data_IF_187471906399
#
_entry.id   IF_187471906399
#
_cell.length_a   1.000
_cell.length_b   1.000
_cell.length_c   1.000
_cell.angle_alpha   90.00
_cell.angle_beta   90.00
_cell.angle_gamma   90.00
#
_symmetry.space_group_name_H-M   'P 1'
#
loop_
_entity.id
_entity.type
_entity.pdbx_description
1 polymer ?
#
# COMPACT_ATOMS: atom_id res chain seq x y z
N UNK A 1 9.00 46.40 2.13
CA UNK A 1 9.63 45.78 3.14
C UNK A 1 8.99 44.62 3.78
N UNK A 2 8.65 43.19 3.11
CA UNK A 2 8.26 42.51 3.31
C UNK A 2 8.59 41.12 4.16
N UNK A 3 9.07 40.96 5.64
CA UNK A 3 9.35 40.22 6.02
C UNK A 3 8.71 38.50 5.14
N UNK A 4 9.59 37.85 5.43
CA UNK A 4 9.62 36.57 4.12
C UNK A 4 9.62 35.69 6.14
N UNK A 5 8.66 35.16 6.67
CA UNK A 5 8.63 34.50 7.78
C UNK A 5 8.91 32.84 6.92
N UNK A 6 10.27 32.62 7.19
CA UNK A 6 10.88 31.65 6.50
C UNK A 6 10.71 30.42 8.38
N UNK A 7 9.70 30.64 8.43
CA UNK A 7 9.48 29.36 9.43
C UNK A 7 9.65 27.88 9.27
N UNK A 8 10.75 27.53 8.91
CA UNK A 8 11.44 26.37 8.22
C UNK A 8 10.85 25.28 9.28
N UNK A 9 9.60 24.41 9.18
CA UNK A 9 8.96 23.81 9.99
C UNK A 9 10.02 22.47 9.96
N UNK A 10 11.00 22.51 11.22
CA UNK A 10 11.91 21.44 11.09
C UNK A 10 10.67 20.72 11.98
N UNK A 11 11.27 19.33 11.50
CA UNK A 11 10.08 17.68 11.43
C UNK A 11 10.53 17.71 13.15
N UNK A 12 9.99 18.01 13.99
CA UNK A 12 9.87 17.85 15.61
C UNK A 12 10.21 15.92 15.60
N UNK A 13 11.30 16.01 16.34
CA UNK A 13 12.07 14.69 16.40
C UNK A 13 11.07 13.89 17.05
N UNK A 14 10.32 13.57 17.33
CA UNK A 14 9.20 12.41 17.76
C UNK A 14 8.18 12.03 16.64
N UNK A 15 8.44 12.82 15.18
CA UNK A 15 7.71 12.02 14.38
C UNK A 15 8.64 10.72 13.74
N UNK A 16 10.10 10.54 13.72
CA UNK A 16 11.28 9.79 13.48
C UNK A 16 10.90 8.05 14.10
N UNK A 17 10.32 8.47 15.30
CA UNK A 17 10.16 7.18 16.14
C UNK A 17 9.04 6.52 15.95
N UNK A 18 7.90 6.84 15.46
CA UNK A 18 6.31 6.07 15.19
C UNK A 18 6.58 5.18 13.64
N UNK A 19 6.89 6.23 12.79
CA UNK A 19 7.90 5.60 11.26
C UNK A 19 8.35 4.37 11.20
N UNK A 20 9.40 4.39 12.23
CA UNK A 20 10.53 3.39 12.55
C UNK A 20 9.51 1.97 13.43
N UNK A 21 8.93 2.33 13.49
CA UNK A 21 7.88 1.16 14.91
C UNK A 21 7.01 0.67 13.73
N UNK A 22 6.31 1.46 12.55
CA UNK A 22 5.34 0.97 12.05
C UNK A 22 6.17 0.14 10.89
N UNK A 23 7.39 0.30 9.92
CA UNK A 23 8.16 0.12 9.46
C UNK A 23 8.88 -1.50 9.96
N UNK A 24 9.40 -1.57 11.56
CA UNK A 24 9.71 -2.58 11.84
C UNK A 24 8.41 -3.70 11.84
N UNK A 25 7.52 -3.69 12.54
CA UNK A 25 6.59 -4.47 12.89
C UNK A 25 5.76 -4.78 11.64
N UNK A 26 6.10 -4.01 10.62
CA UNK A 26 5.56 -4.92 9.29
C UNK A 26 6.35 -5.55 8.75
N UNK A 27 7.74 -5.52 8.89
CA UNK A 27 8.73 -6.44 8.54
C UNK A 27 8.82 -7.26 8.60
N UNK A 28 9.13 -6.97 10.16
CA UNK A 28 9.08 -8.18 11.06
C UNK A 28 7.86 -8.99 10.91
N UNK A 29 6.63 -8.53 10.68
CA UNK A 29 5.22 -9.22 10.63
C UNK A 29 5.80 -10.09 8.74
N UNK A 30 5.55 -9.76 8.36
CA UNK A 30 6.65 -10.50 7.12
C UNK A 30 7.57 -11.39 7.30
N UNK A 31 8.38 -11.09 7.95
CA UNK A 31 9.27 -11.87 8.09
C UNK A 31 8.82 -13.43 8.69
N UNK A 32 8.09 -13.12 9.86
CA UNK A 32 7.44 -14.07 10.54
C UNK A 32 6.68 -15.05 9.63
N UNK A 33 5.86 -14.45 8.84
CA UNK A 33 5.03 -15.33 7.74
C UNK A 33 6.15 -15.85 6.86
N UNK A 34 7.28 -14.97 6.10
CA UNK A 34 7.61 -16.19 5.66
C UNK A 34 8.28 -17.60 6.01
N UNK A 35 8.92 -16.65 7.52
CA UNK A 35 9.37 -18.10 8.58
C UNK A 35 8.83 -19.06 8.58
N UNK A 36 7.32 -18.95 9.20
CA UNK A 36 6.24 -20.15 9.42
C UNK A 36 5.90 -20.77 8.20
N UNK A 37 5.96 -19.99 7.23
CA UNK A 37 5.54 -20.70 5.68
C UNK A 37 6.07 -21.66 5.86
N UNK A 38 7.60 -21.53 5.41
CA UNK A 38 8.70 -21.98 4.99
C UNK A 38 9.02 -23.67 6.23
N UNK A 39 8.66 -23.45 7.61
CA UNK A 39 9.12 -23.97 8.28
C UNK A 39 7.95 -25.43 8.79
N UNK A 40 6.98 -24.80 8.30
CA UNK A 40 5.35 -25.43 8.30
C UNK A 40 5.51 -26.67 6.73
N UNK A 41 5.91 -26.09 5.85
CA UNK A 41 5.79 -26.98 4.27
C UNK A 41 7.59 -27.40 4.19
N UNK A 42 7.73 -28.91 4.47
CA UNK A 42 9.25 -28.80 4.10
C UNK A 42 9.31 -29.57 2.66
N UNK A 43 8.11 -29.94 2.01
CA UNK A 43 7.72 -30.11 0.70
C UNK A 43 8.62 -29.25 -0.55
N UNK A 44 9.10 -29.02 -1.25
CA UNK A 44 10.33 -28.71 -2.44
C UNK A 44 9.53 -27.89 -2.98
N UNK A 45 9.45 -26.74 -2.72
CA UNK A 45 8.43 -25.58 -3.13
C UNK A 45 7.60 -25.43 -2.83
N UNK A 46 6.30 -25.49 -1.73
CA UNK A 46 5.41 -25.79 -1.17
C UNK A 46 5.79 -24.30 -0.64
N UNK A 47 6.14 -24.52 0.03
CA UNK A 47 6.21 -23.39 1.35
C UNK A 47 6.56 -22.08 0.56
N UNK A 48 7.12 -21.62 -0.31
CA UNK A 48 7.19 -20.62 -0.77
C UNK A 48 6.42 -19.93 -1.50
N UNK A 49 5.04 -21.12 -2.21
CA UNK A 49 3.73 -20.43 -2.67
C UNK A 49 2.66 -20.02 -2.09
N UNK A 50 3.06 -20.83 -0.08
CA UNK A 50 2.66 -20.58 1.19
C UNK A 50 2.50 -19.03 1.32
N UNK A 51 4.00 -19.25 1.70
CA UNK A 51 4.45 -17.67 1.57
C UNK A 51 4.41 -16.48 0.97
N UNK A 52 4.17 -16.65 -0.18
CA UNK A 52 3.65 -15.64 -1.33
C UNK A 52 2.56 -15.60 -1.02
N UNK A 53 1.58 -16.31 -0.78
CA UNK A 53 0.16 -16.05 -0.85
C UNK A 53 -0.08 -15.20 0.38
N UNK A 54 0.55 -15.98 1.99
CA UNK A 54 -0.04 -14.65 3.14
C UNK A 54 0.66 -13.96 3.22
N UNK A 55 1.67 -13.31 2.52
CA UNK A 55 2.50 -11.96 2.27
C UNK A 55 1.49 -11.40 1.19
N UNK A 56 1.05 -11.31 0.50
CA UNK A 56 0.62 -11.31 -0.37
C UNK A 56 -1.19 -10.21 0.38
N UNK A 57 -1.48 -11.89 1.35
CA UNK A 57 -2.79 -11.24 2.35
C UNK A 57 -2.89 -10.09 3.29
N UNK A 58 -1.36 -10.02 3.49
CA UNK A 58 -1.02 -9.27 4.39
C UNK A 58 -0.63 -7.61 4.05
N UNK A 59 0.28 -7.77 2.63
CA UNK A 59 -0.16 -6.37 2.24
C UNK A 59 -1.45 -6.09 1.96
N UNK A 60 -2.07 -6.56 1.36
CA UNK A 60 -3.37 -6.47 1.24
C UNK A 60 -4.03 -5.78 2.22
N UNK A 61 -3.80 -5.89 3.34
CA UNK A 61 -4.48 -5.39 4.76
C UNK A 61 -3.58 -4.09 5.15
N UNK A 62 -2.11 -4.20 4.74
CA UNK A 62 -1.67 -2.49 4.89
C UNK A 62 -2.12 -1.55 4.26
N UNK A 63 -2.39 -2.37 3.08
CA UNK A 63 -2.49 -1.11 1.68
C UNK A 63 -4.05 -0.76 2.11
N UNK A 64 -4.97 -1.41 2.46
CA UNK A 64 -6.09 -1.07 2.99
C UNK A 64 -6.22 -0.02 3.93
N UNK A 65 -5.59 -0.76 4.95
CA UNK A 65 -5.30 0.30 5.93
C UNK A 65 -4.85 1.85 5.52
N UNK A 66 -4.07 1.83 4.78
CA UNK A 66 -2.78 3.19 4.15
C UNK A 66 -3.65 3.46 3.42
N UNK A 67 -5.37 3.49 2.89
CA UNK A 67 -5.52 3.82 2.05
C UNK A 67 -6.98 4.42 2.59
N UNK A 68 -6.96 3.78 3.92
CA UNK A 68 -8.33 4.36 4.46
C UNK A 68 -8.20 5.60 5.85
N UNK A 69 -6.79 5.34 5.64
CA UNK A 69 -6.47 6.66 7.22
C UNK A 69 -6.85 7.87 6.33
N UNK A 70 -6.65 8.38 5.61
CA UNK A 70 -7.24 9.49 5.25
C UNK A 70 -8.25 10.12 4.93
N UNK A 71 -9.17 9.23 4.27
CA UNK A 71 -10.45 9.71 4.81
C UNK A 71 -11.26 9.42 5.75
N UNK A 72 -10.85 8.52 6.73
CA UNK A 72 -11.12 8.74 8.17
C UNK A 72 -10.95 9.69 8.80
N UNK A 73 -9.47 9.92 8.62
CA UNK A 73 -8.83 10.77 9.58
C UNK A 73 -10.30 12.35 8.93
N UNK A 74 -10.61 12.67 7.98
CA UNK A 74 -11.46 13.82 7.67
C UNK A 74 -12.94 13.44 8.05
N UNK A 75 -13.07 12.26 7.80
CA UNK A 75 -14.88 11.80 8.42
C UNK A 75 -15.29 11.73 9.45
N UNK A 76 -14.01 11.06 10.22
CA UNK A 76 -14.19 11.29 11.65
C UNK A 76 -12.88 11.78 12.39
N UNK A 77 -13.19 13.14 12.42
CA UNK A 77 -12.13 13.93 13.71
C UNK A 77 -11.84 13.12 14.65
N UNK A 78 -11.44 12.28 14.97
CA UNK A 78 -10.49 11.70 16.38
C UNK A 78 -8.68 12.03 16.78
N UNK A 79 -8.41 11.87 17.65
CA UNK A 79 -7.05 12.11 18.00
C UNK A 79 -6.15 10.95 17.55
N UNK A 80 -6.73 10.06 17.08
CA UNK A 80 -6.01 8.40 16.94
C UNK A 80 -5.86 8.56 15.46
N UNK A 81 -7.25 9.19 14.56
CA UNK A 81 -7.22 8.95 13.15
C UNK A 81 -6.00 10.24 12.41
N UNK A 82 -6.37 11.70 13.66
CA UNK A 82 -5.55 12.61 12.97
C UNK A 82 -3.90 12.13 13.27
N UNK A 83 -3.21 11.30 14.25
CA UNK A 83 -1.93 10.88 14.18
C UNK A 83 -2.05 9.64 13.59
N UNK A 84 -3.00 8.65 13.00
CA UNK A 84 -2.43 7.83 12.07
C UNK A 84 -2.69 8.53 10.61
N UNK A 85 -2.95 9.63 10.46
CA UNK A 85 -3.48 10.20 9.07
C UNK A 85 -2.05 11.11 9.15
N UNK A 86 -1.05 11.19 9.29
CA UNK A 86 0.26 11.83 9.61
C UNK A 86 1.24 10.90 8.64
N UNK A 87 0.66 9.34 9.12
CA UNK A 87 1.98 8.78 8.96
C UNK A 87 1.87 7.82 7.47
N UNK A 88 1.01 8.62 7.03
CA UNK A 88 0.50 7.52 5.57
C UNK A 88 1.49 7.58 4.66
N UNK A 89 2.67 8.39 4.85
CA UNK A 89 3.82 8.20 4.12
C UNK A 89 4.66 6.80 4.80
N UNK A 90 4.59 6.78 5.86
CA UNK A 90 5.13 5.61 6.00
C UNK A 90 4.30 3.74 6.14
N UNK A 91 2.99 4.15 6.47
CA UNK A 91 1.85 2.84 5.57
C UNK A 91 2.05 2.39 3.99
N UNK A 92 2.27 3.50 3.42
CA UNK A 92 2.43 3.20 2.15
C UNK A 92 4.13 2.82 1.97
N UNK A 93 5.27 3.14 2.45
CA UNK A 93 6.45 2.36 2.26
C UNK A 93 6.87 1.15 3.23
N UNK A 94 5.71 0.96 3.92
CA UNK A 94 5.90 -0.86 4.50
C UNK A 94 4.65 -1.36 3.91
N UNK A 95 3.81 -1.01 2.68
CA UNK A 95 3.25 -1.86 1.93
C UNK A 95 4.16 -1.78 1.00
N UNK A 96 4.95 -1.12 0.50
CA UNK A 96 5.94 -1.36 -0.26
C UNK A 96 6.90 -2.14 -0.28
N UNK A 97 7.67 -2.15 0.90
CA UNK A 97 8.35 -3.14 1.34
C UNK A 97 7.99 -4.19 1.22
N UNK A 98 6.60 -4.76 1.96
CA UNK A 98 6.11 -6.22 1.53
C UNK A 98 5.68 -6.49 1.02
N UNK A 99 5.13 -5.73 0.05
CA UNK A 99 4.81 -6.04 -1.33
C UNK A 99 6.15 -6.99 -1.99
N UNK A 100 7.22 -6.25 -1.81
CA UNK A 100 8.45 -6.34 -2.40
C UNK A 100 9.04 -7.37 -1.97
N UNK A 101 8.45 -7.74 -0.21
CA UNK A 101 9.03 -9.25 -0.17
C UNK A 101 7.85 -10.27 -0.85
N UNK A 102 6.56 -10.02 -0.75
CA UNK A 102 5.73 -10.89 -1.72
C UNK A 102 6.21 -11.43 -2.76
N UNK A 103 6.56 -10.52 -3.34
CA UNK A 103 7.24 -10.35 -5.02
C UNK A 103 8.64 -11.55 -4.91
N UNK A 104 9.77 -11.40 -3.98
CA UNK A 104 10.11 -11.93 -3.92
C UNK A 104 10.31 -13.42 -3.85
N UNK A 105 9.19 -13.86 -2.48
CA UNK A 105 8.52 -15.03 -2.39
C UNK A 105 7.88 -15.60 -3.62
N UNK A 106 7.24 -14.98 -4.23
CA UNK A 106 7.22 -15.46 -6.05
C UNK A 106 8.22 -16.01 -6.89
N UNK A 107 9.33 -15.44 -6.61
CA UNK A 107 10.52 -15.40 -7.42
C UNK A 107 11.30 -16.72 -7.57
N UNK A 108 11.35 -16.80 -5.94
CA UNK A 108 12.27 -18.04 -5.28
C UNK A 108 11.99 -18.94 -5.77
N UNK A 109 10.97 -19.78 -6.06
CA UNK A 109 10.19 -21.07 -6.71
C UNK A 109 11.04 -21.39 -7.81
N UNK A 110 10.88 -20.82 -8.78
CA UNK A 110 11.43 -20.64 -10.23
C UNK A 110 12.93 -20.77 -10.26
N UNK A 111 13.57 -20.14 -9.33
CA UNK A 111 15.18 -19.96 -9.55
C UNK A 111 15.59 -21.16 -9.03
N UNK A 112 14.78 -21.57 -8.00
CA UNK A 112 15.05 -23.19 -7.43
C UNK A 112 15.00 -24.51 -8.02
N UNK A 113 13.59 -24.28 -8.67
CA UNK A 113 12.70 -25.20 -10.00
C UNK A 113 14.03 -25.31 -11.18
N UNK A 114 14.33 -24.04 -11.82
CA UNK A 114 14.67 -24.00 -13.17
C UNK A 114 14.18 -23.76 -14.23
N UNK A 115 12.67 -23.84 -13.60
CA UNK A 115 11.30 -23.77 -14.41
C UNK A 115 11.33 -22.31 -15.05
N UNK A 116 11.14 -22.27 -16.50
CA UNK A 116 11.09 -20.61 -17.11
C UNK A 116 9.41 -20.33 -16.90
N UNK A 117 9.92 -18.68 -16.03
CA UNK A 117 8.39 -18.07 -16.45
C UNK A 117 7.60 -17.86 -17.62
N UNK A 118 6.82 -18.43 -17.43
CA UNK A 118 5.43 -17.45 -18.78
C UNK A 118 6.13 -16.30 -18.79
N UNK A 119 6.60 -15.20 -20.40
CA UNK A 119 6.28 -14.18 -20.79
C UNK A 119 5.13 -13.42 -19.51
N UNK A 120 4.46 -13.72 -19.41
CA UNK A 120 3.02 -12.79 -19.02
C UNK A 120 3.33 -12.77 -17.39
N UNK A 121 3.76 -13.75 -16.50
CA UNK A 121 4.76 -13.48 -15.37
C UNK A 121 5.45 -12.89 -15.49
N UNK A 122 6.67 -12.94 -15.79
CA UNK A 122 7.64 -11.81 -16.16
C UNK A 122 7.53 -10.46 -16.29
N UNK A 123 6.15 -10.19 -17.14
CA UNK A 123 6.04 -9.17 -17.23
C UNK A 123 4.98 -8.65 -16.38
N UNK A 124 3.84 -9.03 -15.76
CA UNK A 124 3.61 -8.33 -14.49
C UNK A 124 4.03 -8.33 -13.41
N UNK A 125 5.44 -9.22 -13.12
CA UNK A 125 6.38 -9.20 -12.08
C UNK A 125 7.17 -8.18 -12.54
N UNK A 126 7.91 -7.18 -13.75
CA UNK A 126 8.40 -6.85 -13.97
C UNK A 126 8.15 -5.04 -13.80
N UNK A 127 6.38 -5.37 -13.96
CA UNK A 127 5.81 -4.10 -14.09
C UNK A 127 5.43 -3.53 -11.93
N UNK A 128 5.48 -4.44 -11.79
CA UNK A 128 5.15 -4.19 -10.43
C UNK A 128 6.13 -4.28 -9.45
N UNK A 129 7.26 -5.20 -10.20
CA UNK A 129 8.80 -4.06 -9.31
C UNK A 129 9.52 -2.89 -9.76
N UNK A 130 8.89 -2.37 -10.70
CA UNK A 130 9.02 -1.28 -11.36
C UNK A 130 8.21 0.20 -10.26
N UNK A 131 6.83 -0.17 -10.13
CA UNK A 131 6.17 0.25 -9.26
C UNK A 131 6.13 0.29 -8.43
N UNK A 132 7.19 -0.62 -7.92
CA UNK A 132 7.14 -0.40 -6.14
C UNK A 132 8.23 0.15 -5.87
N UNK A 133 9.47 0.02 -7.25
CA UNK A 133 10.97 0.92 -6.78
C UNK A 133 10.74 2.00 -6.49
N UNK A 134 9.36 2.76 -8.03
CA UNK A 134 9.04 4.01 -7.58
C UNK A 134 8.54 4.37 -6.54
N UNK A 135 7.72 3.74 -6.32
CA UNK A 135 6.82 3.96 -5.07
C UNK A 135 7.96 4.08 -3.67
N UNK A 136 8.81 3.03 -3.41
CA UNK A 136 10.33 3.30 -2.47
C UNK A 136 11.31 4.82 -2.70
N UNK A 137 11.53 4.37 -3.89
CA UNK A 137 12.64 5.68 -4.66
C UNK A 137 12.03 7.16 -3.88
N UNK A 138 10.57 6.83 -4.13
CA UNK A 138 9.68 8.34 -3.61
C UNK A 138 9.10 8.62 -2.30
N UNK A 139 9.88 7.45 -1.55
CA UNK A 139 9.66 7.66 -0.03
C UNK A 139 11.24 8.71 0.17
N UNK A 140 12.11 9.25 -0.33
CA UNK A 140 13.35 9.78 -0.03
C UNK A 140 13.15 11.22 -0.62
N UNK A 141 13.11 12.15 0.34
CA UNK A 141 13.13 13.33 0.32
C UNK A 141 13.70 14.20 -0.81
N UNK A 142 15.04 13.84 -1.48
CA UNK A 142 15.59 14.44 -2.61
C UNK A 142 14.68 14.13 -3.84
N UNK A 143 14.01 12.57 -3.71
CA UNK A 143 13.09 12.03 -5.30
C UNK A 143 11.86 12.78 -5.11
N UNK A 144 11.16 13.54 -3.97
CA UNK A 144 10.30 14.75 -4.05
C UNK A 144 10.20 15.71 -4.15
N UNK A 145 11.66 16.44 -4.16
CA UNK A 145 12.73 17.38 -4.53
C UNK A 145 12.75 17.83 -5.98
N UNK A 146 12.51 16.63 -6.55
CA UNK A 146 13.16 16.13 -7.67
C UNK A 146 12.23 16.74 -8.97
N UNK A 147 11.17 15.67 -8.53
CA UNK A 147 9.88 15.45 -9.48
C UNK A 147 9.02 16.51 -9.26
N UNK A 148 8.87 17.26 -8.24
CA UNK A 148 8.09 18.68 -7.70
C UNK A 148 7.04 18.08 -7.36
N UNK A 149 6.25 18.97 -6.69
CA UNK A 149 4.65 18.12 -5.86
C UNK A 149 3.79 17.92 -6.24
N UNK A 150 3.61 18.23 -7.99
CA UNK A 150 1.95 18.04 -8.67
C UNK A 150 2.43 16.62 -9.37
N UNK A 151 3.73 16.14 -9.78
CA UNK A 151 4.13 15.01 -10.63
C UNK A 151 4.32 13.84 -9.36
N UNK A 152 4.32 14.16 -8.23
CA UNK A 152 4.79 13.23 -7.01
C UNK A 152 3.08 12.70 -6.85
N UNK A 153 2.50 13.68 -6.99
CA UNK A 153 0.90 13.27 -6.02
C UNK A 153 0.25 12.16 -7.46
N UNK A 154 0.56 12.63 -8.63
CA UNK A 154 -0.11 12.37 -9.34
C UNK A 154 0.76 11.08 -9.80
N UNK A 155 1.96 10.53 -9.46
CA UNK A 155 2.43 9.22 -9.73
C UNK A 155 2.14 8.40 -8.32
N UNK A 156 1.60 8.82 -7.32
CA UNK A 156 1.12 8.18 -6.01
C UNK A 156 -0.37 8.16 -6.12
N UNK A 157 -1.06 8.37 -7.01
CA UNK A 157 -2.47 8.08 -7.77
C UNK A 157 -2.60 6.97 -7.72
N UNK A 158 -1.45 6.89 -9.39
CA UNK A 158 -1.02 5.85 -10.49
C UNK A 158 -0.98 4.57 -9.46
N UNK A 159 0.31 4.56 -8.87
CA UNK A 159 0.74 3.97 -8.21
C UNK A 159 -0.49 3.04 -7.27
N UNK A 160 -1.55 3.70 -6.50
CA UNK A 160 -2.48 3.68 -5.75
C UNK A 160 -3.36 2.66 -6.61
N UNK A 161 -4.00 3.31 -7.71
CA UNK A 161 -5.08 2.85 -8.47
C UNK A 161 -4.88 1.46 -9.28
N UNK A 162 -2.90 1.90 -9.47
CA UNK A 162 -2.34 -0.11 -10.09
C UNK A 162 -2.80 -1.19 -9.19
N UNK A 163 -2.12 -1.01 -7.67
CA UNK A 163 -2.54 -1.78 -6.88
C UNK A 163 -3.76 -1.78 -6.21
N UNK A 164 -4.69 -0.87 -6.28
CA UNK A 164 -5.87 -1.43 -6.41
C UNK A 164 -6.40 -2.14 -7.36
N UNK A 165 -6.17 -1.93 -8.51
CA UNK A 165 -7.11 -2.55 -9.93
C UNK A 165 -6.22 -3.94 -9.55
N UNK A 166 -5.08 -4.53 -9.48
CA UNK A 166 -3.79 -5.71 -9.12
C UNK A 166 -5.12 -6.61 -7.87
N UNK A 167 -5.49 -6.24 -6.98
CA UNK A 167 -5.55 -6.70 -5.88
C UNK A 167 -7.26 -7.09 -5.99
N UNK A 168 -8.03 -6.10 -6.51
CA UNK A 168 -9.57 -6.86 -6.90
C UNK A 168 -9.75 -7.65 -8.19
N UNK A 169 -8.63 -7.42 -8.90
CA UNK A 169 -8.48 -8.17 -10.60
C UNK A 169 -8.60 -9.54 -9.89
N UNK A 170 -7.29 -9.80 -8.71
CA UNK A 170 -6.79 -10.75 -8.40
C UNK A 170 -7.49 -11.46 -7.61
N UNK A 171 -8.64 -10.83 -6.57
CA UNK A 171 -9.69 -11.18 -5.61
C UNK A 171 -10.95 -11.68 -6.34
N UNK A 172 -11.45 -11.19 -7.68
CA UNK A 172 -12.30 -11.18 -8.81
C UNK A 172 -12.37 -12.80 -8.99
N UNK A 173 -10.85 -13.16 -10.36
CA UNK A 173 -10.39 -14.45 -10.43
C UNK A 173 -10.30 -15.37 -10.12
N UNK A 174 -9.64 -15.28 -8.50
CA UNK A 174 -10.53 -16.51 -7.69
C UNK A 174 -11.54 -16.83 -7.19
N UNK A 175 -12.37 -15.71 -7.41
CA UNK A 175 -14.09 -15.75 -6.76
C UNK A 175 -14.52 -16.79 -8.06
N UNK A 176 -14.46 -16.19 -9.32
CA UNK A 176 -15.35 -16.66 -10.59
C UNK A 176 -14.30 -18.13 -11.25
N UNK A 177 -12.91 -18.30 -10.82
CA UNK A 177 -11.94 -19.46 -11.39
C UNK A 177 -13.00 -21.01 -10.90
N UNK A 178 -12.37 -21.86 -11.31
CA UNK A 178 -12.58 -23.14 -10.99
C UNK A 178 -12.50 -23.71 -9.59
N UNK A 179 -11.80 -23.19 -8.99
CA UNK A 179 -10.93 -23.38 -7.68
C UNK A 179 -12.22 -23.02 -6.87
N UNK A 180 -12.25 -24.21 -5.48
CA UNK A 180 -12.98 -24.19 -4.48
C UNK A 180 -12.40 -22.33 -3.81
N UNK A 181 -13.90 -21.54 -3.59
CA UNK A 181 -13.95 -20.47 -3.45
C UNK A 181 -13.63 -19.68 -1.70
N UNK A 182 -12.20 -19.80 -1.64
CA UNK A 182 -11.78 -19.84 -0.44
C UNK A 182 -11.74 -17.83 0.08
N UNK A 183 -12.61 -18.31 1.12
CA UNK A 183 -13.41 -16.98 2.03
C UNK A 183 -12.48 -15.86 2.10
N UNK A 184 -11.10 -15.85 1.83
CA UNK A 184 -10.57 -14.60 2.09
C UNK A 184 -10.47 -13.93 0.82
N UNK A 185 -10.60 -14.26 -0.90
CA UNK A 185 -11.01 -13.43 -1.82
C UNK A 185 -12.28 -13.06 -1.56
N UNK A 186 -13.45 -13.52 -1.55
CA UNK A 186 -14.68 -12.86 -0.69
C UNK A 186 -14.61 -11.62 -0.12
N UNK A 187 -13.93 -11.87 1.45
CA UNK A 187 -13.40 -10.62 2.38
C UNK A 187 -12.75 -9.67 1.25
N UNK A 188 -11.76 -10.37 0.66
CA UNK A 188 -10.94 -9.25 -0.06
C UNK A 188 -11.02 -8.44 -0.99
N UNK A 189 -12.11 -8.71 -1.80
CA UNK A 189 -12.79 -8.14 -2.95
C UNK A 189 -14.14 -6.73 -1.84
N UNK A 190 -14.72 -7.40 -0.49
CA UNK A 190 -15.86 -6.50 -0.14
C UNK A 190 -14.81 -5.40 0.45
N UNK A 191 -13.81 -6.24 1.28
CA UNK A 191 -12.76 -4.46 2.01
C UNK A 191 -12.16 -3.79 0.55
N UNK A 192 -11.95 -3.72 -0.47
CA UNK A 192 -11.86 -3.11 -1.60
C UNK A 192 -12.87 -2.40 -1.76
N UNK A 193 -14.16 -2.72 -2.18
CA UNK A 193 -15.19 -2.63 -2.30
C UNK A 193 -15.30 -1.02 -1.57
N UNK A 194 -15.22 -1.35 0.16
CA UNK A 194 -15.90 -0.53 1.14
C UNK A 194 -14.30 0.63 1.03
N UNK A 195 -13.36 0.08 0.94
CA UNK A 195 -11.93 1.45 0.67
C UNK A 195 -12.83 2.33 -0.34
N UNK A 196 -12.76 1.42 -1.41
CA UNK A 196 -13.18 2.52 -2.52
C UNK A 196 -14.44 3.58 -2.36
N UNK A 197 -15.50 2.86 -1.27
CA UNK A 197 -16.96 3.48 -1.16
C UNK A 197 -16.65 4.84 -0.41
N UNK A 198 -15.57 4.62 1.22
CA UNK A 198 -15.40 5.23 1.84
C UNK A 198 -14.44 6.41 1.07
N UNK A 199 -13.46 6.37 0.24
CA UNK A 199 -13.00 7.35 -0.87
C UNK A 199 -13.78 8.20 -1.15
N UNK A 200 -15.22 7.26 -2.48
CA UNK A 200 -16.08 8.13 -2.62
C UNK A 200 -17.06 9.35 -1.42
N UNK A 201 -17.33 8.94 -0.48
CA UNK A 201 -18.04 9.40 0.01
C UNK A 201 -16.96 10.62 1.02
N UNK A 202 -15.89 10.82 1.85
CA UNK A 202 -15.16 11.37 1.34
C UNK A 202 -14.78 13.06 0.21
N UNK A 203 -14.77 12.44 -1.10
CA UNK A 203 -14.93 13.46 -2.29
C UNK A 203 -16.26 13.62 -2.47
N UNK A 204 -16.97 12.86 -1.82
CA UNK A 204 -18.45 13.58 -1.83
C UNK A 204 -18.81 14.97 -0.70
N UNK A 205 -18.20 14.48 0.46
CA UNK A 205 -18.00 15.48 1.44
C UNK A 205 -17.10 16.42 1.22
N UNK A 206 -15.82 16.60 0.78
CA UNK A 206 -15.74 17.47 0.12
C UNK A 206 -15.78 18.60 -1.00
N UNK A 207 -16.29 18.00 -1.76
CA UNK A 207 -17.29 18.83 -2.38
C UNK A 207 -18.47 19.60 -2.48
N UNK A 208 -19.53 18.78 -1.45
CA UNK A 208 -20.60 19.64 -0.97
C UNK A 208 -20.00 21.03 0.24
N UNK A 209 -18.78 20.61 0.32
CA UNK A 209 -17.82 22.03 1.96
C UNK A 209 -17.08 23.07 0.74
N UNK A 210 -17.22 22.73 -0.29
CA UNK A 210 -16.31 24.14 -0.88
C UNK A 210 -17.26 25.48 -1.33
N UNK A 211 -18.25 25.04 -1.99
CA UNK A 211 -19.34 26.21 -2.19
C UNK A 211 -19.75 27.13 -0.80
N UNK A 212 -20.00 26.26 0.06
CA UNK A 212 -20.10 27.13 1.61
C UNK A 212 -18.85 28.01 2.38
N UNK A 213 -17.51 27.75 1.81
CA UNK A 213 -16.62 28.51 1.68
C UNK A 213 -16.65 29.75 0.96
N UNK A 214 -16.94 29.53 -0.12
CA UNK A 214 -17.04 30.68 -1.27
C UNK A 214 -18.25 31.84 -0.55
N UNK A 215 -19.17 31.82 -0.42
CA UNK A 215 -20.33 32.19 0.01
C UNK A 215 -19.94 33.31 1.42
N UNK A 216 -18.94 32.85 2.45
CA UNK A 216 -18.59 33.67 3.42
C UNK A 216 -17.16 34.88 3.34
N UNK A 217 -16.82 34.72 1.91
CA UNK A 217 -16.00 36.05 1.97
C UNK A 217 -16.32 37.30 0.61
N UNK A 218 -17.72 37.19 0.31
CA UNK A 218 -18.54 38.50 -0.26
C UNK A 218 -19.10 39.10 0.37
#
# INVERSE_FOLDING_TARGET
MVAIDNAQDIPARGQTGFTGYVLLLTVLGAGLIVAASLSMNTAAGNGWHVAAEMVSRFSLLVFAVAMLVEPLSRLIPSQVTRMVGRERGSLMLAFAVVSAVGLACVAAPTELSGQPMTLEAVAYSALTALILLVLLASAHPATMRFLGGPAWRTLQRVATAYFWLVFFLTGIEHLIGPHLPDRWYGFSVLLLVGVLLVRFADALVEHWRRPRLAGKVA
#
